data_IF_175854694826
#
_entry.id   IF_175854694826
#
_cell.length_a   1.000
_cell.length_b   1.000
_cell.length_c   1.000
_cell.angle_alpha   90.00
_cell.angle_beta   90.00
_cell.angle_gamma   90.00
#
_symmetry.space_group_name_H-M   'P 1'
#
loop_
_entity.id
_entity.type
_entity.pdbx_description
1 polymer ?
#
# COMPACT_ATOMS: atom_id res chain seq x y z
N UNK A 1 0.82 8.78 -16.17
CA UNK A 1 -0.48 8.21 -15.42
C UNK A 1 -1.41 8.92 -15.28
N UNK A 2 -2.70 8.33 -15.36
CA UNK A 2 -3.88 9.45 -14.67
C UNK A 2 -3.43 9.83 -13.27
N UNK A 3 -3.40 10.75 -12.67
CA UNK A 3 -3.77 10.77 -11.21
C UNK A 3 -5.09 10.43 -10.45
N UNK A 4 -4.82 9.87 -9.10
CA UNK A 4 -5.78 9.48 -8.45
C UNK A 4 -6.05 10.80 -8.10
N UNK A 5 -7.67 10.60 -7.43
CA UNK A 5 -8.30 11.53 -7.35
C UNK A 5 -8.55 10.65 -5.91
N UNK A 6 -8.16 12.37 -4.92
CA UNK A 6 -8.00 11.88 -3.33
C UNK A 6 -9.33 12.59 -2.91
N UNK A 7 -9.75 12.22 -1.68
CA UNK A 7 -10.33 12.65 -0.68
C UNK A 7 -10.63 13.78 -0.45
N UNK A 8 -11.30 14.84 0.07
CA UNK A 8 -11.13 16.17 0.23
C UNK A 8 -10.00 16.32 1.24
N UNK A 9 -9.31 17.02 1.49
CA UNK A 9 -8.82 17.73 2.50
C UNK A 9 -7.24 16.98 2.05
N UNK A 10 -6.95 15.84 1.43
CA UNK A 10 -5.45 15.04 0.96
C UNK A 10 -4.83 15.27 0.07
N UNK A 11 -3.84 15.05 -0.44
CA UNK A 11 -2.58 15.09 -1.39
C UNK A 11 -2.80 13.76 -1.98
N UNK A 12 -2.37 13.39 -2.50
CA UNK A 12 -2.16 11.93 -3.13
C UNK A 12 -0.93 11.23 -1.93
N UNK A 13 -0.13 12.43 -2.04
CA UNK A 13 1.05 11.81 -0.56
C UNK A 13 0.20 11.53 0.55
N UNK A 14 -0.15 12.92 1.35
CA UNK A 14 -0.82 12.33 2.41
C UNK A 14 -2.30 11.38 2.30
N UNK A 15 -2.60 11.25 1.26
CA UNK A 15 -3.41 10.21 1.35
C UNK A 15 -3.02 8.49 1.24
N UNK A 16 -1.94 8.45 0.59
CA UNK A 16 -0.86 7.45 0.52
C UNK A 16 -0.69 6.90 2.05
N UNK A 17 -0.08 7.89 2.50
CA UNK A 17 1.03 7.53 3.77
C UNK A 17 -0.68 7.07 4.57
N UNK A 18 -1.86 7.75 4.53
CA UNK A 18 -2.89 7.38 5.75
C UNK A 18 -3.35 5.87 5.43
N UNK A 19 -3.43 5.37 4.24
CA UNK A 19 -3.67 4.12 4.06
C UNK A 19 -2.50 3.08 4.36
N UNK A 20 -1.48 3.90 4.03
CA UNK A 20 -0.40 2.91 4.44
C UNK A 20 -0.51 2.62 5.87
N UNK A 21 -0.82 3.70 6.95
CA UNK A 21 -0.53 3.88 8.15
C UNK A 21 -1.69 2.97 8.57
N UNK A 22 -3.14 2.80 7.95
CA UNK A 22 -4.09 2.53 8.66
C UNK A 22 -3.97 0.91 8.07
N UNK A 23 -3.36 0.25 7.17
CA UNK A 23 -3.03 -0.66 6.24
C UNK A 23 -2.08 -1.05 7.59
N UNK A 24 -1.03 -0.83 7.63
CA UNK A 24 -0.20 -1.24 8.82
C UNK A 24 -0.63 -1.79 9.97
N UNK A 25 -1.61 -0.93 10.14
CA UNK A 25 -2.31 -0.89 11.85
C UNK A 25 -3.34 -2.32 11.90
N UNK A 26 -3.85 -2.64 10.19
CA UNK A 26 -4.62 -3.59 10.43
C UNK A 26 -3.84 -4.62 10.36
N UNK A 27 -2.82 -5.08 9.52
CA UNK A 27 -1.68 -6.35 9.33
C UNK A 27 -1.13 -6.23 10.35
N UNK A 28 -0.59 -5.52 11.48
CA UNK A 28 0.31 -5.84 12.43
C UNK A 28 0.57 -5.04 13.88
N UNK A 29 -1.20 -4.37 13.77
CA UNK A 29 -1.32 -3.52 14.76
C UNK A 29 -0.14 -2.83 15.67
N UNK A 30 0.40 -2.59 16.44
CA UNK A 30 1.29 -1.77 17.19
C UNK A 30 2.73 -1.94 15.74
N UNK A 31 3.03 -3.38 15.69
CA UNK A 31 4.08 -3.17 15.12
C UNK A 31 5.41 -3.29 15.53
N UNK A 32 6.32 -3.68 14.94
CA UNK A 32 8.00 -3.94 15.28
C UNK A 32 8.60 -2.32 15.00
N UNK A 33 9.49 -1.80 15.93
CA UNK A 33 10.05 -0.79 15.36
C UNK A 33 11.26 -1.32 13.50
N UNK A 34 11.61 -2.41 13.61
CA UNK A 34 11.83 -2.97 12.11
C UNK A 34 10.80 -2.74 10.81
N UNK A 35 9.80 -3.22 11.31
CA UNK A 35 8.59 -3.10 10.15
C UNK A 35 8.43 -1.53 9.94
N UNK A 36 8.15 -0.93 10.73
CA UNK A 36 7.61 0.84 10.85
C UNK A 36 8.89 1.32 10.08
N UNK A 37 10.20 0.94 10.12
CA UNK A 37 11.33 1.78 9.37
C UNK A 37 11.21 0.90 8.20
N UNK A 38 11.01 0.17 7.82
CA UNK A 38 10.60 -0.67 6.50
C UNK A 38 9.92 0.23 5.70
N UNK A 39 8.40 0.35 6.54
CA UNK A 39 7.39 1.00 5.87
C UNK A 39 7.99 2.43 5.49
N UNK A 40 8.31 3.37 6.38
CA UNK A 40 8.89 4.53 6.17
C UNK A 40 9.75 4.53 4.79
N UNK A 41 10.86 3.60 4.99
CA UNK A 41 11.88 3.60 3.68
C UNK A 41 11.03 3.27 2.65
N UNK A 42 10.37 2.56 2.50
CA UNK A 42 9.58 2.48 1.15
C UNK A 42 8.71 3.45 0.78
N UNK A 43 8.06 3.87 1.42
CA UNK A 43 7.15 5.53 1.47
C UNK A 43 8.17 6.49 0.97
N UNK A 44 9.06 6.32 1.32
CA UNK A 44 9.78 7.50 0.73
C UNK A 44 10.26 7.39 -0.70
N UNK A 45 10.70 5.89 -0.69
CA UNK A 45 11.08 5.44 -2.09
C UNK A 45 10.37 5.53 -2.87
N UNK A 46 9.31 5.27 -2.84
CA UNK A 46 7.70 5.30 -3.75
C UNK A 46 7.67 7.03 -3.95
N UNK A 47 7.67 7.55 -2.98
CA UNK A 47 7.57 9.03 -3.49
C UNK A 47 8.66 9.90 -4.27
N UNK A 48 9.86 9.41 -4.15
CA UNK A 48 11.05 9.58 -4.77
C UNK A 48 10.86 9.40 -6.66
N UNK A 49 10.02 8.28 -6.67
CA UNK A 49 10.28 7.51 -8.10
C UNK A 49 9.03 7.82 -8.46
N UNK A 50 8.12 8.98 -7.91
CA UNK A 50 6.84 9.63 -8.34
C UNK A 50 5.87 8.44 -8.71
N UNK A 51 5.89 7.40 -7.76
CA UNK A 51 4.63 6.26 -8.03
C UNK A 51 3.37 6.45 -6.94
N UNK A 52 3.46 7.23 -6.65
CA UNK A 52 2.21 7.41 -5.21
C UNK A 52 1.28 7.15 -5.78
N UNK A 53 0.43 7.81 -7.06
CA UNK A 53 -0.32 7.61 -7.47
C UNK A 53 -0.32 6.13 -8.53
N UNK A 54 0.59 5.55 -8.91
CA UNK A 54 0.16 4.19 -9.17
C UNK A 54 -0.28 3.51 -8.33
N UNK A 55 0.63 3.48 -6.57
CA UNK A 55 0.16 2.49 -6.14
C UNK A 55 -1.31 2.79 -5.23
N UNK A 56 -1.88 4.05 -5.27
CA UNK A 56 -3.14 4.25 -4.97
C UNK A 56 -3.93 3.87 -6.25
N UNK A 57 -3.70 4.03 -7.44
CA UNK A 57 -4.84 3.11 -8.10
C UNK A 57 -4.88 1.69 -7.94
N UNK A 58 -3.56 1.13 -7.95
CA UNK A 58 -3.61 -0.02 -7.95
C UNK A 58 -4.50 -0.56 -6.63
N UNK A 59 -3.82 0.02 -5.52
CA UNK A 59 -4.93 -0.34 -4.19
C UNK A 59 -6.09 0.00 -4.23
N UNK A 60 -6.79 0.62 -5.06
CA UNK A 60 -7.91 1.03 -5.20
C UNK A 60 -8.66 -0.13 -6.26
N UNK A 61 -7.93 -0.19 -6.89
CA UNK A 61 -8.41 -1.42 -8.19
C UNK A 61 -8.37 -2.90 -7.47
N UNK A 62 -7.64 -3.14 -6.23
CA UNK A 62 -7.38 -4.35 -5.78
C UNK A 62 -8.80 -4.34 -5.04
N UNK A 63 -9.04 -3.10 -3.97
CA UNK A 63 -10.11 -2.99 -3.08
C UNK A 63 -11.50 -3.63 -3.56
N UNK A 64 -11.42 -2.99 -4.86
CA UNK A 64 -13.08 -2.77 -5.60
C UNK A 64 -13.09 -4.55 -6.06
N UNK A 65 -11.95 -4.87 -6.64
CA UNK A 65 -11.92 -6.15 -7.01
C UNK A 65 -12.74 -7.29 -6.19
N UNK A 66 -11.92 -6.61 -4.66
CA UNK A 66 -12.14 -7.92 -3.45
C UNK A 66 -13.72 -7.41 -3.46
N UNK A 67 -14.12 -6.37 -3.06
CA UNK A 67 -15.19 -6.04 -2.78
C UNK A 67 -16.44 -6.71 -3.89
N UNK A 68 -16.51 -6.76 -4.83
CA UNK A 68 -17.68 -7.16 -5.90
C UNK A 68 -16.97 -8.80 -6.11
N UNK A 69 -16.26 -9.53 -4.97
CA UNK A 69 -15.78 -11.24 -5.50
C UNK A 69 -15.27 -11.63 -6.26
N UNK A 70 -14.30 -11.13 -6.84
CA UNK A 70 -13.83 -11.10 -8.04
C UNK A 70 -12.07 -11.94 -7.14
N UNK A 71 -12.03 -13.20 -7.32
CA UNK A 71 -10.89 -13.46 -6.80
C UNK A 71 -9.59 -12.33 -7.28
N UNK A 72 -8.79 -12.47 -6.22
CA UNK A 72 -7.26 -11.59 -6.42
C UNK A 72 -6.00 -12.04 -5.82
N UNK A 73 -4.97 -12.82 -6.45
CA UNK A 73 -4.17 -13.63 -6.47
C UNK A 73 -3.38 -12.79 -5.07
N UNK A 74 -2.81 -13.67 -4.22
CA UNK A 74 -1.95 -12.85 -3.21
C UNK A 74 -0.86 -12.21 -3.26
N UNK A 75 -0.48 -11.67 -4.97
CA UNK A 75 0.78 -10.73 -5.20
C UNK A 75 1.84 -11.68 -5.48
N UNK A 76 2.69 -11.55 -6.70
CA UNK A 76 3.92 -12.08 -7.02
C UNK A 76 4.92 -11.01 -7.54
N UNK A 77 6.42 -11.47 -7.79
CA UNK A 77 7.23 -11.01 -8.06
C UNK A 77 7.72 -9.67 -7.20
N UNK A 78 8.33 -8.93 -7.99
CA UNK A 78 9.18 -7.85 -6.89
C UNK A 78 7.68 -6.87 -5.87
N UNK A 79 6.33 -7.57 -6.12
CA UNK A 79 5.71 -6.54 -5.21
C UNK A 79 5.30 -7.57 -3.37
N UNK A 80 5.72 -8.66 -3.76
CA UNK A 80 5.19 -9.70 -3.32
C UNK A 80 6.35 -9.50 -2.15
N UNK A 81 7.61 -8.72 -2.15
CA UNK A 81 8.86 -8.38 -0.85
C UNK A 81 7.86 -6.78 -0.28
N UNK A 82 6.91 -6.47 -0.77
CA UNK A 82 6.98 -4.95 -0.61
C UNK A 82 6.01 -4.83 0.69
N UNK A 83 6.35 -4.22 1.81
CA UNK A 83 5.39 -3.47 2.69
C UNK A 83 4.37 -2.74 2.80
N UNK A 84 4.86 -2.02 1.45
CA UNK A 84 3.50 -1.09 1.30
C UNK A 84 2.55 -1.96 0.77
N UNK A 85 3.04 -2.87 -0.27
CA UNK A 85 2.35 -3.57 -0.90
C UNK A 85 1.15 -3.91 0.02
N UNK A 86 2.07 -4.67 1.18
CA UNK A 86 1.34 -5.67 1.92
C UNK A 86 0.11 -4.77 2.78
N UNK A 87 0.71 -3.53 3.09
CA UNK A 87 -0.51 -3.08 3.74
C UNK A 87 -1.14 -1.55 3.15
N UNK A 88 -1.01 -2.12 1.68
CA UNK A 88 -2.36 -1.65 1.07
C UNK A 88 -2.95 -2.88 0.49
N UNK A 89 -2.91 -4.19 1.21
CA UNK A 89 -3.34 -5.04 0.53
C UNK A 89 -3.77 -5.24 -0.90
N UNK A 90 -2.31 -4.89 -1.80
CA UNK A 90 -2.18 -5.22 -3.15
C UNK A 90 -1.79 -6.42 -3.17
N UNK A 91 -0.45 -7.18 -1.83
CA UNK A 91 -0.41 -8.21 -1.44
C UNK A 91 -1.20 -9.39 -0.39
N UNK A 92 -1.28 -10.06 0.06
CA UNK A 92 -1.33 -10.90 1.20
C UNK A 92 -0.59 -11.43 2.16
N UNK A 93 0.98 -11.71 1.14
CA UNK A 93 1.93 -12.53 1.58
C UNK A 93 3.04 -11.56 2.69
N UNK A 94 3.08 -11.66 4.03
CA UNK A 94 4.05 -11.03 4.89
C UNK A 94 5.20 -10.94 4.35
N UNK A 95 5.72 -9.88 3.91
CA UNK A 95 7.41 -9.92 3.22
C UNK A 95 8.70 -9.77 4.27
N UNK A 96 8.12 -9.81 5.63
CA UNK A 96 9.57 -9.68 6.38
C UNK A 96 9.70 -10.58 6.77
N UNK A 97 9.05 -11.79 6.70
CA UNK A 97 9.31 -13.17 7.06
C UNK A 97 10.90 -14.07 5.99
#
# INVERSE_FOLDING_TARGET
LPEFKVPEGYTSLTYFKKLCADGFAGRYGEGTEKQKAQLEYEENMIEKMGFVDYFLIVSDFVRYAKSVGIPVGPGRGSAAGSIVSYCLHITDIEPMK
#
